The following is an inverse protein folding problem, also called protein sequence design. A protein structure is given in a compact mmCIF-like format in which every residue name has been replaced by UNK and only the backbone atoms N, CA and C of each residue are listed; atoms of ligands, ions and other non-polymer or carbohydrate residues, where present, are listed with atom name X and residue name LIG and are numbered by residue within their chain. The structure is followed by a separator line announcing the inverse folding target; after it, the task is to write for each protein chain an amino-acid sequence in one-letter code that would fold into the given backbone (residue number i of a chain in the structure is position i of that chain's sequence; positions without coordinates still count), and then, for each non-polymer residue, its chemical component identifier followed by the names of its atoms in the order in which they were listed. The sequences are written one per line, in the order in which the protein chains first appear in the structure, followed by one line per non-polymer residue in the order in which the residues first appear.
data_IF_837738241472
#
_entry.id   IF_837738241472
#
_cell.length_a   1.000
_cell.length_b   1.000
_cell.length_c   1.000
_cell.angle_alpha   90.00
_cell.angle_beta   90.00
_cell.angle_gamma   90.00
#
_symmetry.space_group_name_H-M   'P 1'
#
loop_
_entity.id
_entity.type
_entity.pdbx_description
1 polymer ?
#
# COMPACT_ATOMS: atom_id res chain seq x y z
N UNK A 1 0.94 -1.84 20.43
CA UNK A 1 -0.47 -2.50 19.34
C UNK A 1 1.13 -1.77 18.15
N UNK A 2 2.45 -2.73 17.16
CA UNK A 2 2.84 -2.14 16.41
C UNK A 2 2.98 -3.11 15.31
N UNK A 3 2.44 -2.55 14.08
CA UNK A 3 2.59 -3.39 13.01
C UNK A 3 3.63 -3.32 12.98
N UNK A 4 4.42 -4.64 12.17
CA UNK A 4 5.88 -4.74 11.84
C UNK A 4 5.91 -3.85 10.70
N UNK A 5 7.46 -3.47 10.60
CA UNK A 5 7.93 -2.64 9.63
C UNK A 5 8.07 -3.40 8.12
N UNK A 6 7.99 -4.57 8.04
CA UNK A 6 8.14 -5.50 7.15
C UNK A 6 6.39 -5.63 6.97
N UNK A 7 5.80 -5.56 7.98
CA UNK A 7 4.21 -5.77 7.60
C UNK A 7 3.48 -4.63 6.83
N UNK A 8 4.24 -3.13 7.36
CA UNK A 8 3.88 -1.96 6.77
C UNK A 8 4.43 -1.53 5.37
N UNK A 9 5.57 -2.71 5.04
CA UNK A 9 6.32 -2.11 3.60
C UNK A 9 5.22 -2.70 2.86
N UNK A 10 4.53 -4.12 3.27
CA UNK A 10 3.88 -5.14 2.33
C UNK A 10 2.09 -4.62 2.42
N UNK A 11 2.01 -3.85 3.24
CA UNK A 11 0.57 -3.23 2.82
C UNK A 11 0.82 -2.14 2.14
N UNK A 12 1.86 -1.11 2.14
CA UNK A 12 2.16 -0.18 0.66
C UNK A 12 2.62 -1.12 -0.41
N UNK A 13 2.87 -1.84 -0.48
CA UNK A 13 3.08 -2.56 -1.83
C UNK A 13 2.20 -3.24 -2.51
N UNK A 14 1.08 -3.77 -1.29
CA UNK A 14 -0.13 -4.45 -1.98
C UNK A 14 -1.29 -3.26 -2.74
N UNK A 15 -1.08 -1.44 -2.43
CA UNK A 15 -1.68 -1.02 -2.27
C UNK A 15 -1.09 -0.28 -3.92
N UNK A 16 0.11 -0.15 -4.01
CA UNK A 16 0.94 0.49 -4.74
C UNK A 16 0.86 0.02 -6.61
N UNK A 17 0.72 -1.96 -5.96
CA UNK A 17 0.59 -2.55 -6.92
C UNK A 17 -1.04 -2.61 -7.45
N UNK A 18 -2.03 -2.44 -6.71
CA UNK A 18 -3.10 -2.12 -7.02
C UNK A 18 -3.65 -0.98 -7.78
N UNK A 19 -3.00 -0.11 -7.40
CA UNK A 19 -2.90 1.89 -8.10
C UNK A 19 -2.10 1.52 -9.38
N UNK A 20 -1.21 0.53 -9.52
CA UNK A 20 -0.18 0.61 -10.76
C UNK A 20 -1.35 -0.71 -11.47
N UNK A 21 -2.44 -1.45 -11.41
CA UNK A 21 -3.10 -2.42 -12.04
C UNK A 21 -4.06 -1.28 -12.20
N UNK A 22 -4.75 -0.52 -11.97
CA UNK A 22 -5.34 0.41 -12.21
C UNK A 22 -5.02 1.42 -12.86
N UNK A 23 -5.14 1.52 -14.48
CA UNK A 23 -4.85 1.99 -15.45
C UNK A 23 -5.04 3.62 -16.12
N UNK A 24 -6.07 3.97 -14.69
CA UNK A 24 -7.00 5.27 -14.69
C UNK A 24 -6.58 5.98 -13.12
N UNK A 25 -5.81 5.72 -12.50
CA UNK A 25 -5.72 5.82 -10.82
C UNK A 25 -5.81 7.47 -11.01
N UNK A 26 -6.61 8.39 -10.73
CA UNK A 26 -6.81 9.49 -10.16
C UNK A 26 -5.80 10.17 -9.68
N UNK A 27 -5.21 11.21 -9.89
CA UNK A 27 -3.75 12.25 -9.95
C UNK A 27 -4.50 12.39 -8.24
N UNK A 28 -5.16 12.63 -7.64
CA UNK A 28 -5.55 12.69 -6.35
C UNK A 28 -4.92 11.48 -5.26
N UNK A 29 -5.76 10.21 -5.62
CA UNK A 29 -5.28 8.70 -5.24
C UNK A 29 -3.65 8.52 -5.37
N UNK A 30 -2.73 8.89 -6.61
CA UNK A 30 -1.40 9.13 -6.53
C UNK A 30 -1.18 9.91 -5.54
N UNK A 31 -1.32 11.18 -5.46
CA UNK A 31 -0.53 12.06 -4.15
C UNK A 31 -0.83 11.36 -3.08
N UNK A 32 -1.94 10.98 -2.47
CA UNK A 32 -2.21 9.60 -0.87
C UNK A 32 -1.20 9.08 -1.12
N UNK A 33 -1.11 8.26 -2.20
CA UNK A 33 -0.27 6.79 -1.87
C UNK A 33 1.14 7.71 -1.98
N UNK A 34 1.50 8.51 -2.65
CA UNK A 34 2.84 8.99 -2.66
C UNK A 34 3.15 9.77 -0.94
N UNK A 35 2.40 10.25 -0.31
CA UNK A 35 2.16 10.96 0.89
C UNK A 35 2.57 10.55 1.57
N UNK A 36 2.02 8.83 1.79
CA UNK A 36 2.10 7.86 2.38
C UNK A 36 3.54 7.05 2.74
N UNK A 37 3.81 6.57 1.31
CA UNK A 37 5.07 6.53 1.05
C UNK A 37 6.43 7.51 1.90
N UNK A 38 6.43 8.41 1.98
CA UNK A 38 6.71 9.60 2.52
C UNK A 38 6.53 9.26 4.22
N UNK A 39 5.81 9.51 4.51
CA UNK A 39 5.35 9.29 6.21
C UNK A 39 5.84 8.28 6.43
N UNK A 40 5.89 6.89 5.81
CA UNK A 40 6.22 5.78 6.28
C UNK A 40 7.85 5.52 6.24
N UNK A 41 8.32 7.01 5.59
CA UNK A 41 9.82 6.75 5.47
C UNK A 41 10.85 5.31 4.83
N UNK A 42 9.52 5.23 3.56
CA UNK A 42 10.37 3.82 2.79
C UNK A 42 11.30 4.10 2.19
N UNK A 43 12.50 3.35 2.64
CA UNK A 43 14.02 3.15 2.21
C UNK A 43 13.54 2.59 0.54
N UNK A 44 15.27 3.27 -0.35
CA UNK A 44 15.40 3.43 -1.24
C UNK A 44 15.15 1.43 -1.31
N UNK A 45 15.96 0.89 -0.77
CA UNK A 45 16.11 -0.31 -0.62
C UNK A 45 14.50 -1.32 -0.06
N UNK A 46 13.59 -0.77 0.48
CA UNK A 46 12.73 -1.67 1.08
C UNK A 46 11.59 -1.19 -0.32
N UNK A 47 11.61 0.00 -0.99
CA UNK A 47 11.07 0.28 -2.76
C UNK A 47 11.67 -0.28 -3.42
N UNK A 48 12.98 -0.89 -3.45
CA UNK A 48 13.16 -2.08 -4.64
C UNK A 48 12.65 -3.42 -4.60
N UNK A 49 12.78 -3.71 -3.56
CA UNK A 49 11.97 -5.06 -2.82
C UNK A 49 10.33 -5.00 -2.66
N UNK A 50 9.63 -3.65 -2.77
CA UNK A 50 8.45 -3.50 -3.45
C UNK A 50 8.48 -3.67 -4.87
N UNK A 51 9.20 -3.56 -5.43
CA UNK A 51 9.40 -3.88 -7.14
C UNK A 51 9.82 -5.28 -7.68
N UNK A 52 9.87 -5.59 -6.76
CA UNK A 52 10.64 -7.21 -6.83
C UNK A 52 9.43 -8.12 -6.80
N UNK A 53 8.60 -7.92 -5.68
CA UNK A 53 7.30 -8.85 -5.22
C UNK A 53 6.22 -8.82 -6.38
N UNK A 54 6.06 -9.52 -7.68
CA UNK A 54 5.00 -9.75 -8.73
C UNK A 54 3.42 -9.90 -8.42
N UNK A 55 3.36 -10.74 -7.31
CA UNK A 55 2.28 -11.19 -7.01
C UNK A 55 1.24 -11.03 -6.03
N UNK A 56 0.43 -10.26 -6.28
CA UNK A 56 -0.68 -10.04 -5.19
C UNK A 56 -0.71 -10.72 -4.41
N UNK A 57 -1.02 -12.32 -4.75
CA UNK A 57 -1.05 -13.37 -3.50
C UNK A 57 -0.66 -13.81 -2.60
N UNK A 58 1.00 -13.58 -3.24
CA UNK A 58 2.23 -13.99 -2.07
C UNK A 58 2.03 -12.66 -1.32
N UNK A 59 1.51 -11.46 -1.51
CA UNK A 59 2.20 -10.06 -0.24
C UNK A 59 1.20 -10.10 0.26
N UNK A 60 -0.30 -10.55 0.05
CA UNK A 60 -1.63 -10.83 0.53
C UNK A 60 -1.28 -11.87 1.74
N UNK A 61 -0.46 -13.54 1.57
CA UNK A 61 0.51 -14.39 2.33
C UNK A 61 1.06 -13.79 3.06
N UNK A 62 1.75 -12.37 3.11
CA UNK A 62 2.71 -12.23 4.09
C UNK A 62 2.11 -11.30 5.41
N UNK A 63 0.58 -10.66 4.85
CA UNK A 63 -0.18 -10.43 5.62
C UNK A 63 -0.87 -11.21 6.33
N UNK A 64 -0.03 -11.54 7.74
CA UNK A 64 -0.95 -12.71 8.83
C UNK A 64 -1.70 -11.86 9.97
N UNK A 65 -1.27 -10.59 10.15
CA UNK A 65 -1.74 -10.04 11.06
C UNK A 65 -3.27 -9.51 10.98
N UNK A 66 -4.53 -9.50 11.65
CA UNK A 66 -5.41 -9.13 11.25
C UNK A 66 -5.28 -7.21 11.28
N UNK A 67 -4.47 -6.56 12.37
CA UNK A 67 -3.93 -5.13 12.26
C UNK A 67 -3.56 -5.07 11.08
N UNK A 68 -2.82 -5.84 10.46
CA UNK A 68 -2.10 -5.65 8.74
C UNK A 68 -3.53 -5.54 7.52
N UNK A 69 -3.75 -6.39 8.04
CA UNK A 69 -4.95 -6.15 6.98
C UNK A 69 -6.41 -5.38 7.02
N UNK A 70 -6.45 -4.95 8.35
CA UNK A 70 -7.53 -3.57 8.85
C UNK A 70 -6.65 -2.55 8.16
N UNK A 71 -5.50 -2.21 8.46
CA UNK A 71 -4.56 -1.03 8.20
C UNK A 71 -4.49 -1.39 6.71
N UNK A 72 -4.65 -2.41 5.76
CA UNK A 72 -4.57 -2.44 3.97
C UNK A 72 -6.08 -1.77 4.27
N UNK A 73 -7.13 -2.24 4.01
CA UNK A 73 -8.28 -1.90 4.07
C UNK A 73 -8.97 -0.44 4.55
N UNK A 74 -8.13 0.28 5.32
CA UNK A 74 -8.23 1.16 5.53
C UNK A 74 -7.24 2.87 4.91
N UNK A 75 -6.20 2.09 4.60
CA UNK A 75 -5.58 2.85 3.51
C UNK A 75 -6.15 2.86 2.08
N UNK A 76 -6.56 1.71 1.75
CA UNK A 76 -7.34 1.40 0.29
C UNK A 76 -8.66 2.53 0.10
N UNK A 77 -9.55 2.22 1.34
CA UNK A 77 -10.54 2.98 1.96
C UNK A 77 -10.05 4.94 1.57
N UNK A 78 -9.06 4.87 1.89
CA UNK A 78 -8.37 6.17 2.17
C UNK A 78 -7.73 7.20 0.56
N UNK A 79 -7.52 5.76 0.00
CA UNK A 79 -6.52 6.46 -1.15
C UNK A 79 -8.19 6.72 -1.96
N UNK A 80 -9.16 5.55 -2.12
CA UNK A 80 -9.96 5.06 -3.09
C UNK A 80 -11.43 6.91 -2.80
N UNK A 81 -11.69 6.84 -1.72
CA UNK A 81 -11.91 8.28 -0.96
C UNK A 81 -11.29 9.62 -1.70
N UNK A 82 -9.64 9.89 -1.70
CA UNK A 82 -8.90 10.38 -2.15
C UNK A 82 -9.75 11.48 -3.13
N UNK A 83 -10.50 10.57 -4.59
CA UNK A 83 -10.85 10.89 -5.75
C UNK A 83 -12.51 11.76 -5.41
N UNK A 84 -12.71 11.31 -4.35
CA UNK A 84 -13.97 11.91 -4.12
C UNK A 84 -15.10 10.88 -4.41
N UNK A 85 -14.77 9.78 -4.60
CA UNK A 85 -15.92 9.15 -5.08
C UNK A 85 -16.31 8.07 -3.99
N UNK A 86 -17.25 8.62 -2.96
CA UNK A 86 -18.09 7.72 -2.40
C UNK A 86 -19.18 7.24 -2.50
#
# INVERSE_FOLDING_TARGET
MSISRDELINILSVVSFLGHYEREMHAAEKKVLMAMFKVASVTHEEHEKMKSNHSLDGMLNQLQSDDAKHTLVELMALVAGADGVL
#
